data_IF_156829034236
#
_entry.id   IF_156829034236
#
_cell.length_a   1.000
_cell.length_b   1.000
_cell.length_c   1.000
_cell.angle_alpha   90.00
_cell.angle_beta   90.00
_cell.angle_gamma   90.00
#
_symmetry.space_group_name_H-M   'P 1'
#
loop_
_entity.id
_entity.type
_entity.pdbx_description
1 polymer ?
#
# COMPACT_ATOMS: atom_id res chain seq x y z
N UNK A 1 -6.34 30.15 31.32
CA UNK A 1 -7.13 28.71 30.37
C UNK A 1 -5.77 28.72 29.47
N UNK A 2 -5.25 27.07 29.65
CA UNK A 2 -4.59 26.83 28.82
C UNK A 2 -5.87 25.65 27.76
N UNK A 3 -5.33 25.85 26.66
CA UNK A 3 -5.76 25.10 26.01
C UNK A 3 -5.04 23.92 25.57
N UNK A 4 -6.08 22.86 25.76
CA UNK A 4 -5.27 21.67 25.57
C UNK A 4 -5.74 20.89 24.64
N UNK A 5 -4.68 20.05 23.68
CA UNK A 5 -4.93 19.17 22.58
C UNK A 5 -4.84 18.03 22.65
N UNK A 6 -6.06 16.82 22.72
CA UNK A 6 -6.02 15.55 22.77
C UNK A 6 -6.03 14.61 21.51
N UNK A 7 -5.50 13.50 21.05
CA UNK A 7 -5.65 12.68 19.95
C UNK A 7 -7.32 12.21 20.48
N UNK A 8 -8.02 12.35 19.44
CA UNK A 8 -9.00 11.46 18.97
C UNK A 8 -9.28 10.27 18.22
N UNK A 9 -7.73 10.33 17.07
CA UNK A 9 -7.55 8.89 16.25
C UNK A 9 -6.32 9.28 16.41
N UNK A 10 -5.70 8.25 15.91
CA UNK A 10 -4.19 8.25 14.59
C UNK A 10 -4.31 7.51 13.84
N UNK A 11 -3.98 7.61 12.92
CA UNK A 11 -3.81 6.71 11.37
C UNK A 11 -2.40 6.48 10.91
N UNK A 12 -2.07 5.47 11.12
CA UNK A 12 -0.82 4.92 10.06
C UNK A 12 -0.91 3.61 8.90
N UNK A 13 0.62 3.86 8.54
CA UNK A 13 0.72 2.92 7.64
C UNK A 13 1.81 2.03 8.04
N UNK A 14 2.11 1.10 7.91
CA UNK A 14 2.83 -0.31 8.42
C UNK A 14 3.41 -1.20 7.51
N UNK A 15 4.87 -0.91 7.80
CA UNK A 15 5.35 -1.48 6.53
C UNK A 15 6.96 -2.17 7.69
N UNK A 16 6.73 -3.70 7.40
CA UNK A 16 8.22 -4.12 8.02
C UNK A 16 10.01 -3.95 6.88
N UNK A 17 9.89 -3.41 5.87
CA UNK A 17 10.74 -2.83 4.64
C UNK A 17 11.13 -1.91 6.27
N UNK A 18 10.66 -0.84 6.58
CA UNK A 18 11.18 0.04 7.48
C UNK A 18 11.46 -0.39 9.07
N UNK A 19 12.92 0.10 9.64
CA UNK A 19 13.13 -0.58 10.46
C UNK A 19 12.11 -0.56 12.05
N UNK A 20 11.71 0.60 12.16
CA UNK A 20 11.09 1.85 12.66
C UNK A 20 9.18 0.71 12.59
N UNK A 21 9.40 0.12 11.54
CA UNK A 21 7.66 -0.37 10.71
C UNK A 21 6.72 0.46 10.42
N UNK A 22 7.49 2.18 10.34
CA UNK A 22 6.38 3.03 10.14
C UNK A 22 6.48 3.08 9.00
N UNK A 23 5.41 3.18 7.79
CA UNK A 23 5.84 3.21 6.43
C UNK A 23 5.80 4.93 6.41
N UNK A 24 7.09 5.89 5.78
CA UNK A 24 6.83 6.82 5.44
C UNK A 24 6.45 7.52 3.91
N UNK A 25 5.77 6.15 3.21
CA UNK A 25 5.57 6.15 1.59
C UNK A 25 4.40 7.31 0.92
N UNK A 26 3.47 7.34 2.36
CA UNK A 26 2.23 8.18 1.72
C UNK A 26 1.85 9.39 2.50
N UNK A 27 1.29 9.97 1.64
CA UNK A 27 0.60 11.49 2.07
C UNK A 27 -0.82 11.24 2.15
N UNK A 28 -1.39 11.29 3.42
CA UNK A 28 -2.87 11.62 3.35
C UNK A 28 -3.15 12.83 3.01
N UNK A 29 -4.53 12.63 2.44
CA UNK A 29 -5.29 14.25 1.75
C UNK A 29 -6.94 13.74 2.26
N UNK A 30 -7.00 14.88 3.13
CA UNK A 30 -8.61 15.19 3.47
C UNK A 30 -8.73 15.44 2.34
N UNK A 31 -10.67 15.17 2.21
CA UNK A 31 -11.48 15.61 1.08
C UNK A 31 -12.00 17.03 1.75
N UNK A 32 -12.09 17.89 0.73
CA UNK A 32 -12.71 19.15 1.08
C UNK A 32 -13.58 19.15 2.01
N UNK A 33 -14.90 18.35 2.30
CA UNK A 33 -15.65 18.16 3.15
C UNK A 33 -15.51 17.82 4.23
N UNK A 34 -14.33 16.94 4.68
CA UNK A 34 -13.81 16.39 6.09
C UNK A 34 -13.00 17.64 6.27
N UNK A 35 -12.33 18.28 6.05
CA UNK A 35 -11.61 19.49 6.31
C UNK A 35 -12.36 20.30 6.65
N UNK A 36 -13.33 20.87 6.08
CA UNK A 36 -13.93 21.77 6.77
C UNK A 36 -15.12 21.59 7.93
N UNK A 37 -15.59 20.15 7.75
CA UNK A 37 -16.25 19.34 8.69
C UNK A 37 -15.30 19.61 10.31
N UNK A 38 -13.94 19.24 9.68
CA UNK A 38 -12.97 19.29 11.42
C UNK A 38 -12.64 20.71 11.77
N UNK A 39 -12.27 21.80 10.92
CA UNK A 39 -12.14 23.01 11.22
C UNK A 39 -13.79 23.44 11.76
N UNK A 40 -14.75 23.28 11.63
CA UNK A 40 -16.08 23.68 12.21
C UNK A 40 -16.09 23.04 13.08
N UNK A 41 -15.86 21.97 13.60
CA UNK A 41 -15.57 21.36 15.07
C UNK A 41 -14.60 21.44 15.75
N UNK A 42 -13.71 22.34 15.26
CA UNK A 42 -12.79 22.86 16.30
C UNK A 42 -11.39 21.82 16.61
N UNK A 43 -11.33 21.06 15.53
CA UNK A 43 -10.50 20.15 15.60
C UNK A 43 -9.44 20.15 14.62
N UNK A 44 -7.97 19.80 15.32
CA UNK A 44 -6.58 19.87 14.69
C UNK A 44 -6.42 18.84 14.04
N UNK A 45 -5.56 18.97 12.74
CA UNK A 45 -4.99 17.85 12.00
C UNK A 45 -3.75 18.24 12.10
N UNK A 46 -2.78 16.90 12.58
CA UNK A 46 -1.23 16.90 12.59
C UNK A 46 -0.63 16.03 11.65
N UNK A 47 0.23 16.31 10.96
CA UNK A 47 1.18 15.03 10.33
C UNK A 47 2.46 14.97 10.64
N UNK A 48 2.67 13.87 11.44
CA UNK A 48 4.08 13.69 11.95
C UNK A 48 4.55 12.33 11.97
N UNK A 49 5.99 12.22 11.50
CA UNK A 49 6.27 10.85 11.62
C UNK A 49 5.63 9.92 10.64
N UNK A 50 5.18 9.98 9.32
CA UNK A 50 4.73 9.76 8.47
C UNK A 50 3.17 9.16 9.16
N UNK A 51 2.51 9.60 10.34
CA UNK A 51 1.27 9.51 10.59
C UNK A 51 0.22 10.90 10.49
N UNK A 52 -1.28 10.54 10.80
CA UNK A 52 -2.07 11.45 10.36
C UNK A 52 -2.81 10.94 11.80
N UNK A 53 -2.98 12.79 12.56
CA UNK A 53 -3.44 12.50 14.05
C UNK A 53 -4.40 13.90 13.69
N UNK A 54 -6.01 13.32 14.16
CA UNK A 54 -6.89 13.73 14.50
C UNK A 54 -6.81 14.18 16.38
N UNK A 55 -6.51 15.66 16.78
CA UNK A 55 -6.99 16.11 17.75
C UNK A 55 -8.28 17.23 18.07
N UNK A 56 -8.32 16.51 19.49
CA UNK A 56 -9.85 17.60 19.34
C UNK A 56 -9.26 18.94 20.56
N UNK A 57 -9.97 19.75 20.98
CA UNK A 57 -9.48 20.70 22.02
C UNK A 57 -10.55 20.30 22.65
N UNK A 58 -10.01 20.37 24.50
CA UNK A 58 -10.35 19.75 25.30
C UNK A 58 -10.48 20.98 26.53
N UNK A 59 -11.72 20.42 27.29
CA UNK A 59 -11.57 21.04 28.40
C UNK A 59 -11.08 20.98 29.72
N UNK A 60 -10.88 21.36 31.06
CA UNK A 60 -10.13 21.36 31.87
C UNK A 60 -10.41 20.24 32.53
N UNK A 61 -11.17 19.48 32.31
CA UNK A 61 -11.51 17.92 32.34
C UNK A 61 -11.59 16.72 31.22
N UNK A 62 -10.67 17.26 30.38
CA UNK A 62 -10.34 16.55 29.33
C UNK A 62 -11.58 16.41 28.32
N UNK A 63 -12.77 16.88 28.40
CA UNK A 63 -13.47 16.31 27.59
C UNK A 63 -13.52 17.19 26.43
N UNK A 64 -14.35 16.57 25.14
CA UNK A 64 -14.50 17.41 23.80
C UNK A 64 -15.21 18.79 24.21
N UNK A 65 -14.42 19.91 23.85
CA UNK A 65 -15.29 21.23 23.35
C UNK A 65 -17.02 20.82 22.42
N UNK A 66 -16.28 20.22 21.52
CA UNK A 66 -17.68 19.33 20.54
C UNK A 66 -17.50 18.17 20.19
N UNK A 67 -18.93 17.84 20.68
CA UNK A 67 -18.88 16.36 19.77
C UNK A 67 -19.27 15.86 18.29
N UNK A 68 -18.56 15.35 17.79
CA UNK A 68 -18.66 14.71 16.17
C UNK A 68 -18.81 13.77 15.75
N UNK A 69 -19.54 12.95 17.01
CA UNK A 69 -20.11 11.22 16.80
C UNK A 69 -20.94 10.92 15.15
N UNK A 70 -20.85 10.42 14.53
CA UNK A 70 -21.76 10.15 13.27
C UNK A 70 -20.79 10.92 12.13
N UNK A 71 -20.04 11.81 12.20
CA UNK A 71 -19.00 12.38 11.50
C UNK A 71 -18.18 11.64 10.60
N UNK A 72 -18.35 11.91 9.06
CA UNK A 72 -17.82 10.81 7.85
C UNK A 72 -16.33 12.07 7.54
N UNK A 73 -15.73 11.28 7.72
CA UNK A 73 -14.41 11.38 7.44
C UNK A 73 -13.33 10.58 5.92
N UNK A 74 -13.80 11.34 5.13
CA UNK A 74 -12.54 10.96 3.50
C UNK A 74 -11.27 11.47 3.34
N UNK A 75 -10.74 10.51 3.25
CA UNK A 75 -8.99 10.76 3.30
C UNK A 75 -8.30 9.66 2.20
N UNK A 76 -7.57 10.59 1.16
CA UNK A 76 -6.95 10.06 0.19
C UNK A 76 -5.47 9.26 0.60
N UNK A 77 -5.42 8.69 0.08
CA UNK A 77 -3.85 8.04 0.55
C UNK A 77 -3.17 8.44 -0.54
N UNK A 78 -2.40 9.30 -1.22
CA UNK A 78 -1.38 9.34 -2.15
C UNK A 78 0.18 8.53 -1.97
N UNK A 79 0.57 7.86 -2.44
CA UNK A 79 2.21 7.27 -2.38
C UNK A 79 2.70 7.97 -2.94
N UNK A 80 3.80 8.47 -2.29
CA UNK A 80 4.58 9.40 -2.74
C UNK A 80 6.12 8.62 -3.44
N UNK A 81 6.07 6.89 -3.06
CA UNK A 81 7.41 6.32 -3.32
C UNK A 81 6.97 5.64 -4.72
N UNK A 82 7.63 6.15 -5.96
CA UNK A 82 7.25 5.05 -6.84
C UNK A 82 7.66 3.70 -7.06
N UNK A 83 9.18 3.62 -6.40
CA UNK A 83 9.57 2.17 -6.00
C UNK A 83 8.62 1.12 -5.41
N UNK A 84 7.40 1.63 -4.66
CA UNK A 84 6.87 0.81 -3.20
C UNK A 84 6.65 -0.42 -3.54
N UNK A 85 6.15 -0.85 -4.80
CA UNK A 85 6.17 -2.21 -5.37
C UNK A 85 7.30 -2.52 -5.74
N UNK A 86 8.31 -2.53 -5.18
CA UNK A 86 9.46 -2.99 -5.99
C UNK A 86 10.29 -4.01 -4.37
N UNK A 87 9.23 -3.46 -2.91
CA UNK A 87 9.52 -3.65 -1.55
C UNK A 87 8.64 -3.89 -0.72
N UNK A 88 7.04 -3.67 -1.40
CA UNK A 88 6.34 -4.29 -1.23
C UNK A 88 5.37 -5.43 -1.34
N UNK A 89 4.91 -6.36 -0.98
CA UNK A 89 3.92 -7.72 -1.44
C UNK A 89 2.93 -7.07 -2.31
N UNK A 90 1.94 -8.63 -2.42
CA UNK A 90 0.64 -7.78 -3.28
C UNK A 90 0.31 -6.87 -2.58
N UNK A 91 0.07 -5.68 -3.66
CA UNK A 91 -0.10 -4.69 -3.53
C UNK A 91 -2.59 -4.78 -3.82
N UNK A 92 -3.17 -4.02 -2.90
CA UNK A 92 -4.51 -4.49 -3.73
C UNK A 92 -5.00 -4.00 -4.54
N UNK A 93 -5.43 -4.07 -5.29
CA UNK A 93 -6.02 -3.31 -7.25
C UNK A 93 -7.83 -4.71 -7.06
N UNK A 94 -8.58 -3.51 -7.68
CA UNK A 94 -8.18 -1.86 -7.96
C UNK A 94 -8.38 -1.12 -6.97
N UNK A 95 -8.12 0.55 -6.87
CA UNK A 95 -8.58 1.45 -5.69
C UNK A 95 -8.95 0.90 -4.71
N UNK A 96 -7.97 0.62 -3.69
CA UNK A 96 -8.47 0.14 -2.13
C UNK A 96 -9.56 1.36 -1.39
N UNK A 97 -10.37 0.75 -1.09
CA UNK A 97 -11.15 1.87 0.31
C UNK A 97 -11.08 1.49 1.59
N UNK A 98 -10.34 1.20 2.40
CA UNK A 98 -10.27 1.00 3.85
C UNK A 98 -11.75 2.16 4.47
N UNK A 99 -12.23 1.06 5.16
CA UNK A 99 -13.37 1.99 6.31
C UNK A 99 -13.34 1.75 7.93
N UNK A 100 -13.79 1.72 8.74
CA UNK A 100 -14.31 1.07 10.12
C UNK A 100 -15.84 1.01 10.16
N UNK A 101 -16.02 0.31 10.83
CA UNK A 101 -16.94 -0.31 11.51
C UNK A 101 -17.27 -0.15 13.28
N UNK A 102 -15.83 0.23 13.73
CA UNK A 102 -15.71 -0.11 14.99
C UNK A 102 -14.29 0.91 15.55
N UNK A 103 -13.39 0.57 16.33
CA UNK A 103 -11.95 1.08 16.56
C UNK A 103 -10.76 0.68 15.29
N UNK A 104 -11.52 -0.45 14.57
CA UNK A 104 -10.44 -0.73 13.80
C UNK A 104 -10.36 -0.53 12.49
N UNK A 105 -9.89 -0.75 11.50
CA UNK A 105 -10.11 -0.49 9.83
C UNK A 105 -10.63 -2.17 9.82
N UNK A 106 -11.51 -2.17 8.78
CA UNK A 106 -12.03 -3.23 8.08
C UNK A 106 -11.11 -3.79 7.07
N UNK A 107 -11.26 -4.66 6.52
CA UNK A 107 -10.26 -5.54 5.41
C UNK A 107 -10.66 -4.29 4.49
N UNK A 108 -10.02 -3.74 3.28
CA UNK A 108 -9.93 -3.08 2.10
C UNK A 108 -11.33 -3.96 0.95
N UNK A 109 -12.06 -2.81 0.83
CA UNK A 109 -12.88 -3.41 0.00
C UNK A 109 -12.00 -2.57 -1.82
N UNK A 110 -12.66 -3.22 -3.00
CA UNK A 110 -12.20 -2.65 -4.19
C UNK A 110 -13.31 -1.28 -4.78
N UNK A 111 -13.52 -0.67 -4.41
CA UNK A 111 -14.59 0.26 -5.27
C UNK A 111 -14.32 1.75 -6.06
N UNK A 112 -15.15 1.95 -6.89
CA UNK A 112 -14.89 3.11 -7.50
C UNK A 112 -14.82 4.50 -6.71
N UNK A 113 -13.30 5.02 -7.03
CA UNK A 113 -13.33 7.10 -6.55
C UNK A 113 -14.31 7.30 -7.73
N UNK A 114 -14.91 8.46 -7.53
CA UNK A 114 -15.95 8.67 -8.49
C UNK A 114 -15.72 10.29 -8.49
N UNK A 115 -15.80 11.50 -9.71
CA UNK A 115 -15.55 12.97 -9.49
C UNK A 115 -17.17 13.00 -9.24
N UNK A 116 -17.57 14.46 -10.09
CA UNK A 116 -18.91 15.08 -10.12
C UNK A 116 -20.11 14.55 -11.08
N UNK A 117 -19.12 13.74 -11.86
CA UNK A 117 -19.72 12.64 -13.10
C UNK A 117 -19.18 11.07 -13.14
N UNK A 118 -20.15 10.48 -13.20
CA UNK A 118 -19.81 9.30 -13.45
C UNK A 118 -21.08 8.21 -14.62
N UNK A 119 -20.22 7.04 -15.51
CA UNK A 119 -20.64 6.38 -16.33
C UNK A 119 -20.47 4.93 -15.19
N UNK A 120 -21.60 4.41 -15.20
CA UNK A 120 -21.66 3.12 -14.47
C UNK A 120 -21.06 1.83 -15.50
N UNK A 121 -20.67 0.90 -15.52
CA UNK A 121 -20.12 -0.20 -16.38
C UNK A 121 -21.04 -1.15 -16.27
N UNK A 122 -22.25 -1.48 -17.40
CA UNK A 122 -23.08 -2.75 -17.12
C UNK A 122 -22.43 -3.83 -16.50
N UNK A 123 -22.73 -4.01 -15.11
CA UNK A 123 -21.62 -5.85 -15.27
C UNK A 123 -22.56 -6.60 -15.72
N UNK A 124 -24.11 -6.57 -16.24
CA UNK A 124 -24.97 -7.32 -16.41
C UNK A 124 -25.22 -7.30 -18.39
N UNK A 125 -25.40 -8.41 -18.85
CA UNK A 125 -26.35 -8.22 -20.13
C UNK A 125 -27.73 -7.84 -20.45
N UNK A 126 -28.46 -8.87 -19.55
CA UNK A 126 -29.73 -8.81 -19.21
C UNK A 126 -30.64 -7.97 -19.27
N UNK A 127 -31.53 -7.64 -20.02
CA UNK A 127 -32.28 -6.38 -19.95
C UNK A 127 -33.92 -6.64 -19.62
N UNK A 128 -34.27 -5.69 -18.85
CA UNK A 128 -33.98 -4.34 -18.49
C UNK A 128 -33.32 -4.58 -17.17
N UNK A 129 -32.72 -3.86 -16.96
CA UNK A 129 -30.90 -3.64 -16.17
C UNK A 129 -31.75 -2.34 -15.91
N UNK A 130 -32.24 -2.54 -14.00
CA UNK A 130 -32.83 -1.43 -13.22
C UNK A 130 -31.57 -1.07 -11.91
N UNK A 131 -31.22 -0.01 -12.40
CA UNK A 131 -29.88 0.74 -11.19
C UNK A 131 -30.61 1.67 -10.01
N UNK A 132 -30.14 1.34 -8.78
CA UNK A 132 -29.87 2.38 -8.02
C UNK A 132 -28.63 3.29 -7.17
N UNK A 133 -28.93 3.82 -6.72
CA UNK A 133 -27.59 4.15 -6.20
C UNK A 133 -28.09 4.88 -4.73
N UNK A 134 -27.66 3.79 -3.85
CA UNK A 134 -28.31 4.61 -2.21
C UNK A 134 -26.58 5.15 -1.32
N UNK A 135 -27.03 6.07 -0.79
CA UNK A 135 -25.90 6.14 0.46
C UNK A 135 -25.91 5.68 1.78
N UNK A 136 -24.74 4.87 1.58
CA UNK A 136 -24.14 3.77 2.39
C UNK A 136 -24.31 4.08 4.25
N UNK A 137 -24.47 5.20 4.15
CA UNK A 137 -24.90 5.82 6.02
C UNK A 137 -26.18 5.90 6.47
N UNK A 138 -27.39 5.75 5.72
CA UNK A 138 -28.68 5.62 5.75
C UNK A 138 -29.59 5.10 4.98
N UNK A 139 -29.06 4.13 3.89
CA UNK A 139 -29.44 3.38 2.99
C UNK A 139 -30.42 4.60 1.77
N UNK A 140 -30.31 5.88 1.76
CA UNK A 140 -31.17 6.75 1.43
C UNK A 140 -31.08 6.47 -0.30
N UNK A 141 -32.28 6.32 -1.07
CA UNK A 141 -32.23 6.30 -2.01
C UNK A 141 -32.26 7.42 -3.01
N UNK A 142 -31.10 7.60 -3.74
CA UNK A 142 -30.28 8.62 -4.28
C UNK A 142 -30.74 8.95 -5.50
N UNK A 143 -30.26 7.96 -6.53
CA UNK A 143 -30.88 7.98 -7.64
C UNK A 143 -31.67 6.72 -8.06
N UNK A 144 -32.12 6.49 -9.02
CA UNK A 144 -32.96 4.86 -9.88
C UNK A 144 -33.06 5.39 -11.09
N UNK A 145 -32.69 4.72 -12.11
CA UNK A 145 -33.16 4.25 -13.42
C UNK A 145 -33.37 2.41 -14.02
N UNK A 146 -34.03 2.71 -15.13
CA UNK A 146 -34.15 1.45 -15.96
C UNK A 146 -33.45 2.19 -17.24
N UNK A 147 -32.65 0.71 -17.10
CA UNK A 147 -31.96 0.80 -19.32
C UNK A 147 -32.88 -0.26 -19.82
N UNK A 148 -33.23 0.32 -20.76
CA UNK A 148 -33.60 -1.68 -21.71
C UNK A 148 -32.57 -1.55 -23.25
N UNK A 149 -33.54 -2.78 -23.60
CA UNK A 149 -32.14 -3.19 -24.67
C UNK A 149 -32.11 -1.92 -25.78
N UNK A 150 -30.52 -1.65 -26.25
CA UNK A 150 -30.36 -1.16 -27.30
C UNK A 150 -29.64 0.79 -26.53
N UNK A 151 -30.47 0.47 -25.64
CA UNK A 151 -29.70 1.61 -24.35
C UNK A 151 -28.38 1.90 -23.57
N UNK A 152 -27.53 2.62 -24.00
CA UNK A 152 -26.57 2.82 -23.29
C UNK A 152 -26.83 2.93 -21.64
N UNK A 153 -25.40 2.84 -20.82
CA UNK A 153 -25.44 3.38 -19.49
C UNK A 153 -25.87 4.85 -19.31
N UNK A 154 -26.75 5.05 -18.39
CA UNK A 154 -26.52 6.90 -18.52
C UNK A 154 -25.08 7.33 -17.59
N UNK A 155 -24.93 8.45 -17.92
CA UNK A 155 -23.75 9.42 -17.05
C UNK A 155 -25.25 9.89 -15.67
N UNK A 156 -24.42 9.67 -14.72
CA UNK A 156 -25.23 10.20 -13.60
C UNK A 156 -24.47 11.22 -13.13
N UNK A 157 -24.85 12.65 -12.93
CA UNK A 157 -24.67 14.09 -12.24
C UNK A 157 -24.80 13.85 -10.77
N UNK A 158 -22.99 13.75 -10.10
CA UNK A 158 -22.76 13.60 -8.38
C UNK A 158 -22.95 15.69 -8.08
N UNK A 159 -22.83 16.28 -9.39
CA UNK A 159 -22.16 17.65 -8.46
C UNK A 159 -23.24 18.01 -7.26
N UNK A 160 -24.58 17.89 -7.29
CA UNK A 160 -25.17 18.23 -5.80
C UNK A 160 -25.20 17.08 -4.84
N UNK A 161 -24.54 16.07 -5.01
CA UNK A 161 -24.42 14.87 -4.04
C UNK A 161 -23.23 15.26 -3.21
N UNK A 162 -23.67 14.91 -1.46
CA UNK A 162 -22.86 15.41 -0.83
C UNK A 162 -21.63 14.34 -0.74
N UNK A 163 -20.32 14.48 -0.39
CA UNK A 163 -19.22 13.94 -0.38
C UNK A 163 -19.67 12.37 0.27
N UNK A 164 -19.33 11.66 0.29
CA UNK A 164 -19.42 10.29 0.94
C UNK A 164 -19.55 8.69 0.18
N UNK A 165 -19.46 7.95 0.74
CA UNK A 165 -19.88 6.43 0.20
C UNK A 165 -21.33 6.14 -0.19
N UNK A 166 -21.84 5.65 -1.52
CA UNK A 166 -22.52 5.32 -1.82
C UNK A 166 -22.49 3.64 -2.50
N UNK A 167 -24.04 2.78 -2.74
CA UNK A 167 -24.02 1.61 -3.16
C UNK A 167 -25.13 1.74 -4.54
N UNK A 168 -23.67 1.50 -5.50
CA UNK A 168 -24.66 1.25 -6.85
C UNK A 168 -24.71 -0.28 -6.92
N UNK A 169 -26.47 -0.66 -7.33
CA UNK A 169 -27.18 -2.14 -7.21
C UNK A 169 -27.79 -1.91 -8.94
N UNK A 170 -27.38 -3.06 -9.47
CA UNK A 170 -27.42 -3.21 -10.79
C UNK A 170 -28.02 -4.56 -10.83
N UNK A 171 -29.83 -4.92 -10.98
CA UNK A 171 -30.61 -5.54 -10.87
C UNK A 171 -31.03 -5.97 -12.51
N UNK A 172 -31.10 -7.51 -12.65
CA UNK A 172 -31.78 -7.71 -13.84
C UNK A 172 -32.68 -9.55 -13.39
N UNK A 173 -33.20 -9.36 -14.46
CA UNK A 173 -33.72 -11.11 -14.48
C UNK A 173 -32.83 -12.42 -13.85
N UNK A 174 -31.38 -11.74 -14.46
CA UNK A 174 -30.71 -12.86 -14.02
C UNK A 174 -30.02 -12.85 -12.50
N UNK A 175 -30.32 -11.53 -11.92
CA UNK A 175 -29.65 -11.20 -10.52
C UNK A 175 -29.45 -9.85 -10.15
N UNK A 176 -28.94 -9.76 -9.04
CA UNK A 176 -28.47 -8.45 -8.74
C UNK A 176 -26.96 -8.74 -8.20
N UNK A 177 -26.11 -6.91 -8.70
CA UNK A 177 -24.96 -7.22 -8.41
C UNK A 177 -24.83 -5.60 -7.62
N UNK A 178 -24.05 -5.64 -6.93
CA UNK A 178 -23.66 -4.32 -6.24
C UNK A 178 -22.11 -4.07 -6.09
N UNK A 179 -22.20 -2.53 -6.38
CA UNK A 179 -20.35 -2.19 -5.99
C UNK A 179 -20.80 -0.67 -5.42
N UNK A 180 -19.78 -0.88 -4.13
CA UNK A 180 -18.99 0.68 -3.30
C UNK A 180 -18.65 1.72 -4.40
N UNK A 181 -19.07 3.31 -4.18
CA UNK A 181 -18.64 4.73 -4.65
C UNK A 181 -18.17 5.08 -3.81
N UNK A 182 -17.04 5.83 -3.84
CA UNK A 182 -16.79 7.15 -2.99
C UNK A 182 -16.77 8.48 -4.14
N UNK A 183 -18.06 9.20 -3.57
CA UNK A 183 -18.15 10.47 -3.97
C UNK A 183 -17.17 11.65 -3.33
N UNK A 184 -15.90 11.99 -4.08
CA UNK A 184 -15.31 12.68 -3.50
C UNK A 184 -14.19 13.41 -4.67
N UNK A 185 -14.73 14.47 -5.75
CA UNK A 185 -14.22 14.84 -6.38
C UNK A 185 -12.73 15.46 -6.51
N UNK A 186 -12.20 16.25 -5.37
CA UNK A 186 -11.46 16.67 -4.96
C UNK A 186 -10.16 15.86 -4.85
N UNK A 187 -10.50 14.75 -4.81
CA UNK A 187 -9.71 13.35 -4.26
C UNK A 187 -9.86 12.56 -5.56
N UNK A 188 -10.60 12.49 -6.58
CA UNK A 188 -10.90 12.01 -7.74
C UNK A 188 -10.33 12.75 -8.50
N UNK A 189 -9.65 13.85 -8.31
CA UNK A 189 -9.13 14.60 -9.09
C UNK A 189 -7.34 14.64 -8.80
N UNK A 190 -7.04 14.08 -7.25
CA UNK A 190 -5.98 14.26 -7.10
C UNK A 190 -5.44 12.17 -7.29
N UNK A 191 -4.29 12.56 -7.84
CA UNK A 191 -3.64 10.68 -8.46
C UNK A 191 -3.22 10.42 -6.47
N UNK A 192 -4.49 9.29 -5.90
CA UNK A 192 -4.47 8.49 -5.17
C UNK A 192 -4.16 7.10 -5.28
N UNK A 193 -3.54 6.35 -4.49
CA UNK A 193 -3.68 4.88 -4.45
C UNK A 193 -4.35 4.42 -4.16
N UNK A 194 -5.32 5.23 -2.69
CA UNK A 194 -6.50 4.34 -2.16
C UNK A 194 -7.06 5.62 -0.87
N UNK A 195 -8.37 4.81 -0.82
CA UNK A 195 -9.07 6.34 -0.08
C UNK A 195 -9.58 5.49 1.34
N UNK A 196 -9.80 6.25 2.44
CA UNK A 196 -10.06 5.87 3.57
C UNK A 196 -11.54 6.47 4.33
N UNK A 197 -12.33 6.04 4.31
CA UNK A 197 -13.47 6.47 5.62
C UNK A 197 -13.50 6.09 6.97
N UNK A 198 -13.62 7.44 7.46
CA UNK A 198 -13.68 7.27 9.19
C UNK A 198 -15.17 7.62 9.24
N UNK A 199 -15.79 6.51 10.18
CA UNK A 199 -16.61 7.31 10.78
C UNK A 199 -16.87 7.55 12.15
N UNK A 200 -16.55 8.38 12.81
CA UNK A 200 -16.15 8.40 14.32
C UNK A 200 -17.52 8.27 15.01
N UNK A 201 -17.07 7.10 15.91
CA UNK A 201 -17.91 6.05 16.82
C UNK A 201 -17.88 7.14 18.11
N UNK A 202 -19.22 7.26 18.95
CA UNK A 202 -19.12 7.84 20.51
C UNK A 202 -17.86 7.09 20.92
N UNK A 203 -17.59 5.88 20.78
CA UNK A 203 -16.85 5.25 21.45
C UNK A 203 -15.35 5.68 21.41
N UNK A 204 -14.79 6.54 20.47
CA UNK A 204 -13.85 7.35 20.40
C UNK A 204 -13.12 8.50 21.59
N UNK A 205 -14.31 8.84 22.23
CA UNK A 205 -14.53 9.77 23.13
C UNK A 205 -14.22 9.38 24.38
N UNK A 206 -14.69 7.48 24.56
CA UNK A 206 -15.43 7.33 25.97
C UNK A 206 -13.91 6.05 25.82
N UNK A 207 -13.23 5.67 25.18
CA UNK A 207 -12.22 4.68 24.91
C UNK A 207 -10.73 5.44 25.70
N UNK A 208 -10.29 4.67 26.96
CA UNK A 208 -9.03 4.83 27.40
C UNK A 208 -7.79 5.19 26.90
N UNK A 209 -8.07 4.96 25.12
CA UNK A 209 -7.08 5.08 24.31
C UNK A 209 -7.74 5.29 23.10
N UNK A 210 -7.41 6.56 22.83
CA UNK A 210 -7.96 7.13 21.25
C UNK A 210 -7.57 6.20 19.96
N UNK A 211 -8.63 5.48 19.18
CA UNK A 211 -8.35 4.84 18.56
C UNK A 211 -7.02 4.88 17.28
N UNK A 212 -5.99 4.19 17.15
CA UNK A 212 -4.86 3.91 16.18
C UNK A 212 -5.37 2.70 15.22
N UNK A 213 -6.18 3.80 13.75
CA UNK A 213 -6.11 2.95 12.34
C UNK A 213 -4.96 2.64 12.06
N UNK A 214 -4.13 1.41 11.70
CA UNK A 214 -3.33 0.79 10.92
C UNK A 214 -3.79 0.04 9.83
N UNK A 215 -3.10 0.72 8.37
CA UNK A 215 -3.03 -0.05 7.50
C UNK A 215 -1.48 -0.85 7.28
N UNK A 216 -1.49 -2.29 7.16
CA UNK A 216 -0.63 -3.25 7.54
C UNK A 216 -0.33 -3.59 5.82
N UNK A 217 1.05 -3.39 5.45
CA UNK A 217 1.56 -4.23 4.34
C UNK A 217 2.61 -5.33 4.74
N UNK A 218 2.85 -5.52 3.94
CA UNK A 218 4.18 -6.75 3.75
C UNK A 218 5.73 -6.70 3.26
N UNK A 219 6.40 -6.90 3.84
CA UNK A 219 7.46 -6.56 2.84
C UNK A 219 7.57 -7.84 1.48
N UNK A 220 8.15 -7.39 0.44
CA UNK A 220 7.91 -8.50 -0.82
C UNK A 220 9.52 -9.12 -0.35
N UNK A 221 9.12 -10.77 -0.46
CA UNK A 221 10.10 -11.64 -0.03
C UNK A 221 11.11 -12.13 -1.37
N UNK A 222 12.21 -12.35 -1.43
CA UNK A 222 12.90 -12.80 -2.78
C UNK A 222 13.85 -13.33 -2.58
N UNK A 223 14.42 -14.67 -3.30
CA UNK A 223 16.08 -15.44 -3.07
C UNK A 223 16.90 -14.42 -3.79
N UNK A 224 17.98 -14.01 -2.75
CA UNK A 224 18.96 -13.22 -3.15
C UNK A 224 19.93 -14.48 -4.15
N UNK A 225 20.31 -13.33 -5.59
CA UNK A 225 20.87 -14.03 -6.47
C UNK A 225 22.24 -13.47 -6.36
N UNK A 226 23.43 -13.53 -6.65
CA UNK A 226 25.07 -13.53 -6.38
C UNK A 226 25.56 -13.74 -7.23
N UNK A 227 25.84 -13.40 -8.73
CA UNK A 227 26.34 -14.06 -9.81
C UNK A 227 28.07 -13.36 -9.45
N UNK A 228 28.83 -14.35 -9.03
CA UNK A 228 30.17 -14.36 -9.24
C UNK A 228 31.09 -13.87 -10.57
N UNK A 229 31.71 -12.75 -10.68
CA UNK A 229 32.42 -13.34 -11.78
C UNK A 229 34.16 -12.71 -11.83
N UNK A 230 34.73 -14.12 -12.06
CA UNK A 230 36.48 -14.08 -12.22
C UNK A 230 36.65 -13.99 -13.64
N UNK A 231 37.92 -12.79 -13.98
CA UNK A 231 38.27 -13.50 -15.17
C UNK A 231 38.95 -14.92 -15.45
N UNK A 232 39.26 -14.81 -16.64
CA UNK A 232 40.21 -16.08 -17.19
C UNK A 232 40.70 -16.97 -16.31
N UNK A 233 41.42 -17.92 -15.79
CA UNK A 233 42.39 -18.40 -15.00
C UNK A 233 42.31 -17.88 -13.83
N UNK A 234 41.43 -17.23 -12.70
CA UNK A 234 41.22 -17.05 -11.50
C UNK A 234 41.69 -18.29 -11.14
N UNK A 235 42.88 -18.49 -10.14
CA UNK A 235 42.77 -19.90 -9.41
C UNK A 235 41.94 -19.58 -8.01
N UNK A 236 41.21 -21.05 -7.68
CA UNK A 236 40.67 -21.41 -7.03
C UNK A 236 39.40 -20.51 -6.51
N UNK A 237 38.84 -20.63 -7.91
CA UNK A 237 37.50 -20.49 -8.29
C UNK A 237 36.42 -21.14 -7.47
N UNK A 238 36.59 -22.20 -7.90
CA UNK A 238 35.74 -23.52 -7.71
C UNK A 238 35.64 -23.06 -5.51
N UNK A 239 36.57 -22.64 -4.94
CA UNK A 239 36.51 -22.14 -3.44
C UNK A 239 36.28 -21.21 -3.01
N UNK A 240 35.21 -20.81 -4.18
CA UNK A 240 34.43 -19.56 -3.58
C UNK A 240 33.12 -19.79 -2.94
N UNK A 241 32.72 -19.35 -1.89
CA UNK A 241 31.80 -19.20 -0.59
C UNK A 241 30.90 -18.37 -0.89
N UNK A 242 29.62 -18.43 -0.15
CA UNK A 242 28.83 -17.24 0.55
C UNK A 242 28.63 -17.18 1.96
N UNK A 243 28.81 -16.72 3.03
CA UNK A 243 28.48 -17.28 3.94
C UNK A 243 27.52 -15.74 4.73
N UNK A 244 26.35 -16.34 5.57
CA UNK A 244 26.02 -15.39 6.29
C UNK A 244 25.58 -15.84 7.60
N UNK A 245 25.29 -14.80 8.71
CA UNK A 245 24.74 -15.53 10.19
C UNK A 245 23.67 -16.34 10.03
N UNK A 246 22.72 -16.50 9.14
CA UNK A 246 21.56 -16.74 9.21
C UNK A 246 20.56 -17.13 7.86
N UNK A 247 21.69 -17.23 6.94
CA UNK A 247 20.99 -17.36 5.64
C UNK A 247 22.12 -18.73 4.80
N UNK A 248 22.04 -19.32 4.64
CA UNK A 248 22.41 -20.81 3.66
C UNK A 248 22.41 -20.00 2.31
N UNK A 249 23.49 -20.93 1.76
CA UNK A 249 23.52 -19.95 0.09
C UNK A 249 24.28 -21.42 -0.73
N UNK A 250 23.19 -21.69 -1.84
CA UNK A 250 23.60 -22.51 -2.83
C UNK A 250 24.66 -22.02 -4.10
N UNK A 251 25.69 -23.16 -4.19
CA UNK A 251 26.57 -22.88 -5.12
C UNK A 251 26.25 -23.35 -6.76
N UNK A 252 25.13 -22.71 -7.65
CA UNK A 252 25.15 -23.42 -9.27
C UNK A 252 26.22 -22.70 -9.81
N UNK A 253 26.64 -23.81 -10.58
CA UNK A 253 27.35 -23.55 -12.01
C UNK A 253 26.82 -22.90 -13.21
N UNK A 254 27.16 -22.38 -14.22
CA UNK A 254 26.77 -21.68 -14.89
C UNK A 254 25.80 -22.51 -16.19
N UNK A 255 26.16 -23.64 -16.42
CA UNK A 255 25.40 -24.32 -17.03
C UNK A 255 23.90 -24.92 -16.43
N UNK A 256 23.71 -24.71 -15.12
CA UNK A 256 22.50 -24.93 -14.54
C UNK A 256 21.81 -23.47 -14.04
N UNK A 257 21.93 -22.22 -14.68
CA UNK A 257 21.77 -21.26 -14.05
C UNK A 257 20.36 -21.26 -14.69
N UNK A 258 19.67 -20.45 -13.62
CA UNK A 258 18.02 -20.21 -14.07
C UNK A 258 17.59 -19.94 -15.10
N UNK A 259 16.79 -20.10 -16.28
CA UNK A 259 15.95 -19.40 -17.05
C UNK A 259 15.63 -18.33 -16.85
N UNK A 260 14.93 -17.68 -15.96
CA UNK A 260 14.45 -16.29 -15.84
C UNK A 260 15.30 -15.97 -15.44
N UNK A 261 17.01 -16.22 -14.84
CA UNK A 261 18.04 -15.17 -14.33
C UNK A 261 18.74 -14.59 -15.29
N UNK A 262 19.85 -14.14 -14.72
CA UNK A 262 21.07 -13.47 -15.61
C UNK A 262 21.46 -14.44 -16.43
N UNK A 263 21.80 -14.91 -17.46
CA UNK A 263 22.47 -15.81 -18.59
C UNK A 263 23.71 -15.45 -18.30
N UNK A 264 24.74 -16.41 -18.70
CA UNK A 264 26.36 -16.59 -18.60
C UNK A 264 26.66 -15.11 -19.87
N UNK A 265 26.08 -15.44 -21.15
CA UNK A 265 26.03 -14.25 -21.95
C UNK A 265 25.81 -12.91 -21.75
N UNK A 266 24.85 -12.50 -21.03
CA UNK A 266 24.37 -11.14 -20.70
C UNK A 266 25.40 -11.09 -19.53
N UNK A 267 26.35 -11.58 -18.98
CA UNK A 267 27.18 -10.89 -18.28
C UNK A 267 29.01 -10.70 -19.05
N UNK A 268 28.65 -11.14 -20.21
CA UNK A 268 29.33 -10.02 -21.34
C UNK A 268 31.03 -10.30 -21.17
N UNK A 269 31.31 -11.70 -20.77
CA UNK A 269 32.87 -12.08 -20.30
C UNK A 269 32.96 -13.16 -21.47
N UNK A 270 33.21 -13.61 -22.57
CA UNK A 270 33.69 -14.74 -23.51
C UNK A 270 33.88 -15.85 -23.14
N UNK A 271 35.04 -15.45 -21.95
CA UNK A 271 36.02 -16.52 -20.95
C UNK A 271 36.33 -16.23 -19.50
N UNK A 272 35.66 -15.49 -19.25
CA UNK A 272 34.98 -15.48 -17.41
C UNK A 272 34.79 -16.59 -16.81
N UNK A 273 35.42 -17.43 -16.02
CA UNK A 273 34.64 -18.28 -14.89
C UNK A 273 33.36 -17.25 -14.31
N UNK A 274 31.92 -17.92 -14.04
CA UNK A 274 30.88 -17.71 -13.62
C UNK A 274 30.59 -18.09 -12.51
N UNK A 275 29.89 -18.20 -11.34
CA UNK A 275 29.27 -18.97 -10.58
C UNK A 275 28.08 -18.20 -9.72
N UNK A 276 26.43 -18.51 -9.67
CA UNK A 276 25.37 -18.07 -8.94
C UNK A 276 25.80 -18.50 -7.76
N UNK A 277 25.75 -17.81 -6.73
CA UNK A 277 25.15 -18.21 -5.03
C UNK A 277 23.82 -17.61 -4.85
N UNK A 278 23.12 -18.93 -4.76
CA UNK A 278 21.98 -18.30 -4.72
C UNK A 278 21.17 -18.54 -3.05
N UNK A 279 20.65 -17.80 -2.35
CA UNK A 279 20.04 -18.09 -0.96
C UNK A 279 18.45 -19.20 -1.43
N UNK A 280 18.85 -20.24 0.14
CA UNK A 280 17.79 -21.25 0.14
C UNK A 280 16.44 -20.84 0.12
N UNK A 281 16.45 -19.85 1.32
CA UNK A 281 15.35 -19.25 1.07
C UNK A 281 14.89 -18.24 1.05
N UNK A 282 13.86 -17.27 0.76
CA UNK A 282 13.29 -16.23 0.06
C UNK A 282 14.16 -15.22 1.62
N UNK A 283 14.40 -14.09 1.31
CA UNK A 283 14.42 -12.89 1.93
C UNK A 283 13.41 -11.82 1.95
N UNK A 284 13.14 -11.46 3.14
CA UNK A 284 12.09 -10.09 3.36
C UNK A 284 13.30 -8.89 2.75
N UNK A 285 12.63 -8.04 2.20
CA UNK A 285 13.26 -6.78 1.80
C UNK A 285 13.24 -6.05 3.17
N UNK A 286 14.46 -5.42 3.53
CA UNK A 286 14.51 -4.25 4.07
C UNK A 286 15.08 -2.98 3.97
N UNK A 287 15.34 -2.21 4.59
CA UNK A 287 16.21 -1.09 4.59
C UNK A 287 17.36 -1.22 5.44
N UNK A 288 17.12 -2.16 6.39
CA UNK A 288 18.11 -1.80 7.31
C UNK A 288 19.72 -3.07 6.52
N UNK A 289 20.83 -2.45 6.85
CA UNK A 289 21.66 -3.10 6.10
C UNK A 289 22.33 -4.17 6.70
N UNK A 290 21.94 -4.81 7.80
CA UNK A 290 23.09 -6.13 8.43
C UNK A 290 22.40 -7.67 8.71
N UNK A 291 22.73 -7.96 6.97
CA UNK A 291 22.67 -9.67 7.15
C UNK A 291 24.18 -10.47 7.03
N UNK A 292 25.36 -9.23 7.08
CA UNK A 292 26.62 -9.54 6.91
C UNK A 292 26.72 -10.47 6.28
N UNK A 293 26.45 -10.53 4.99
CA UNK A 293 26.86 -11.48 3.97
C UNK A 293 28.20 -11.50 3.27
N UNK A 294 28.97 -12.34 3.52
CA UNK A 294 30.32 -12.38 3.06
C UNK A 294 30.19 -13.19 2.16
N UNK A 295 31.31 -12.82 0.33
CA UNK A 295 31.72 -13.64 -0.22
C UNK A 295 33.15 -13.92 0.47
N UNK A 296 33.78 -14.96 0.57
CA UNK A 296 34.61 -15.76 0.92
C UNK A 296 35.36 -16.79 -0.20
N UNK A 297 36.70 -16.89 -0.03
CA UNK A 297 37.56 -17.62 -0.70
C UNK A 297 38.46 -18.91 0.41
N UNK A 298 37.88 -19.60 0.89
CA UNK A 298 38.43 -20.84 1.63
C UNK A 298 37.84 -19.59 3.37
N UNK A 299 38.75 -19.71 4.38
CA UNK A 299 38.60 -18.55 5.38
C UNK A 299 38.68 -17.07 5.05
N UNK A 300 39.46 -16.82 3.76
CA UNK A 300 39.62 -15.39 3.35
C UNK A 300 37.84 -14.76 3.14
N UNK A 301 38.23 -13.46 3.44
CA UNK A 301 36.69 -13.08 3.58
C UNK A 301 37.27 -11.65 2.20
N UNK A 302 36.71 -11.98 0.85
CA UNK A 302 36.73 -11.18 -0.25
C UNK A 302 36.24 -9.78 -0.42
N UNK A 303 34.84 -9.90 0.68
CA UNK A 303 33.72 -8.89 0.13
C UNK A 303 33.30 -9.03 1.21
N UNK A 304 33.23 -7.92 2.42
CA UNK A 304 32.95 -8.09 3.57
C UNK A 304 31.21 -8.20 3.84
N UNK A 305 30.75 -7.26 2.95
CA UNK A 305 29.46 -6.90 3.12
C UNK A 305 28.48 -6.84 1.23
N UNK A 306 28.06 -7.95 0.82
CA UNK A 306 26.94 -8.63 -0.32
C UNK A 306 26.28 -7.70 0.02
N UNK A 307 25.75 -6.94 -1.47
CA UNK A 307 25.25 -5.90 -1.93
C UNK A 307 23.25 -6.59 -1.42
N UNK A 308 22.33 -6.26 -1.03
CA UNK A 308 21.06 -6.15 -0.96
C UNK A 308 20.10 -5.07 -1.75
N UNK A 309 18.88 -5.87 -1.90
CA UNK A 309 17.88 -4.77 -2.81
C UNK A 309 17.70 -3.75 -2.37
N UNK A 310 18.33 -2.72 -2.93
CA UNK A 310 17.95 -1.50 -2.40
C UNK A 310 16.29 -0.75 -2.84
N UNK A 311 15.32 0.09 -2.21
CA UNK A 311 14.16 0.33 -2.62
C UNK A 311 13.80 0.65 -4.24
N UNK A 312 14.72 1.02 -4.72
CA UNK A 312 14.83 1.28 -6.09
C UNK A 312 15.62 0.51 -7.07
N UNK A 313 15.50 -0.89 -6.78
CA UNK A 313 15.84 -2.03 -7.50
C UNK A 313 14.19 -3.11 -7.69
N UNK A 314 14.03 -3.26 -8.99
CA UNK A 314 13.35 -3.59 -8.95
C UNK A 314 13.50 -5.79 -8.81
N UNK A 315 14.54 -5.96 -8.49
CA UNK A 315 15.21 -7.17 -8.42
C UNK A 315 16.33 -7.47 -7.22
N UNK A 316 15.79 -8.97 -6.56
CA UNK A 316 17.10 -9.48 -5.89
C UNK A 316 18.41 -9.99 -6.43
N UNK A 317 18.91 -9.33 -7.79
CA UNK A 317 19.60 -9.74 -8.35
C UNK A 317 21.12 -9.01 -8.64
N UNK A 318 22.18 -9.42 -8.30
CA UNK A 318 23.67 -9.10 -8.41
C UNK A 318 24.91 -9.60 -9.11
N UNK A 319 25.36 -9.18 -9.60
CA UNK A 319 26.74 -9.13 -10.28
C UNK A 319 27.69 -8.44 -9.68
N UNK A 320 28.34 -9.41 -8.99
CA UNK A 320 30.28 -9.39 -8.49
C UNK A 320 31.04 -9.27 -9.00
N UNK A 321 32.11 -8.22 -9.77
CA UNK A 321 33.04 -8.99 -10.52
C UNK A 321 34.30 -8.82 -9.43
N UNK A 322 35.10 -9.83 -9.58
CA UNK A 322 36.45 -10.26 -9.04
C UNK A 322 37.39 -9.18 -9.71
N UNK A 323 38.33 -8.78 -9.16
CA UNK A 323 39.66 -8.52 -9.99
C UNK A 323 40.61 -9.53 -9.28
N UNK A 324 41.79 -8.84 -10.65
CA UNK A 324 43.41 -9.70 -10.24
C UNK A 324 43.54 -9.47 -8.73
N UNK A 325 44.06 -10.34 -7.59
CA UNK A 325 44.48 -9.33 -6.68
C UNK A 325 45.73 -8.68 -6.86
#
# INVERSE_FOLDING_TARGET
MKTQFLPLLTLGISHPYYGDGICPDFDFMLAEHSRLALDGARLLIRKDAGQLYVLFEADEKNHPMQDIAGLELLIGLRLRNPCFEYFTDALPEPLPIYSNTTTTLNAPQSGDLVARSFTPVAAMTQRPLNLSLHRTRDDALMWGGEIRDGENMPAINLSHWEAGCYRLTQQSVAGSRSRDLMVAPDLAQADIWGAIKILVSAEFWNSPAPPDFQIKFNARQETLNYYVVAPSGWSDFDKLSVSANSLTFEKIVPVDFPQDGITPAQLGLPTAQAVLFRSQMPVPRSAAAALNIQLKRNEDTLVKNLPLPRADMPSARFVVHLSKP
#
